data_IF_816209284582
#
_entry.id   IF_816209284582
#
_cell.length_a   1.000
_cell.length_b   1.000
_cell.length_c   1.000
_cell.angle_alpha   90.00
_cell.angle_beta   90.00
_cell.angle_gamma   90.00
#
_symmetry.space_group_name_H-M   'P 1'
#
loop_
_entity.id
_entity.type
_entity.pdbx_description
1 polymer ?
#
# COMPACT_ATOMS: atom_id res chain seq x y z
N UNK A 1 -3.87 -13.41 7.70
CA UNK A 1 -5.14 -13.27 7.15
C UNK A 1 -5.71 -14.29 6.59
N UNK A 2 -5.43 -14.79 5.26
CA UNK A 2 -5.75 -15.23 5.09
C UNK A 2 -6.06 -16.73 5.36
N UNK A 3 -5.46 -17.63 6.02
CA UNK A 3 -5.24 -19.00 6.67
C UNK A 3 -6.05 -19.16 7.94
N UNK A 4 -6.12 -17.47 8.44
CA UNK A 4 -7.04 -17.77 9.99
C UNK A 4 -8.54 -17.75 9.34
N UNK A 5 -9.21 -17.05 8.63
CA UNK A 5 -10.38 -17.30 7.84
C UNK A 5 -10.77 -17.72 6.47
N UNK A 6 -9.87 -17.29 5.62
CA UNK A 6 -10.52 -17.34 3.91
C UNK A 6 -9.82 -18.56 3.39
N UNK A 7 -8.86 -19.36 4.45
CA UNK A 7 -8.24 -20.57 4.11
C UNK A 7 -9.06 -21.74 4.80
N UNK A 8 -9.76 -21.91 5.80
CA UNK A 8 -10.61 -22.24 6.55
C UNK A 8 -11.82 -22.78 6.36
N UNK A 9 -11.93 -24.68 6.12
CA UNK A 9 -12.78 -25.21 6.13
C UNK A 9 -14.71 -25.27 6.52
N UNK A 10 -14.56 -24.50 8.25
CA UNK A 10 -15.60 -24.34 8.38
C UNK A 10 -16.49 -23.33 8.33
N UNK A 11 -15.48 -21.88 7.64
CA UNK A 11 -16.08 -20.84 7.11
C UNK A 11 -16.78 -21.11 5.51
N UNK A 12 -15.94 -21.86 4.74
CA UNK A 12 -16.02 -22.30 3.50
C UNK A 12 -17.28 -23.22 3.69
N UNK A 13 -17.54 -23.61 4.60
CA UNK A 13 -18.63 -24.53 4.91
C UNK A 13 -20.26 -23.79 4.79
N UNK A 14 -19.81 -22.77 6.20
CA UNK A 14 -20.56 -21.88 6.42
C UNK A 14 -21.23 -20.97 5.11
N UNK A 15 -20.06 -20.42 4.57
CA UNK A 15 -20.39 -19.78 3.01
C UNK A 15 -21.38 -20.11 2.16
N UNK A 16 -20.82 -21.26 2.14
CA UNK A 16 -21.43 -22.06 0.78
C UNK A 16 -22.87 -22.68 1.55
N UNK A 17 -23.43 -22.77 2.05
CA UNK A 17 -24.69 -23.28 2.93
C UNK A 17 -25.62 -21.77 2.24
N UNK A 18 -25.00 -20.70 2.69
CA UNK A 18 -26.13 -19.80 2.68
C UNK A 18 -25.49 -18.59 1.50
N UNK A 19 -24.86 -18.87 0.42
CA UNK A 19 -24.54 -17.35 0.28
C UNK A 19 -23.67 -18.02 -1.45
N UNK A 20 -23.52 -17.38 -2.81
CA UNK A 20 -23.25 -17.65 -3.96
C UNK A 20 -21.64 -17.03 -3.46
N UNK A 21 -20.86 -17.36 -3.50
CA UNK A 21 -19.47 -17.01 -3.36
C UNK A 21 -18.72 -16.95 -5.01
N UNK A 22 -18.26 -15.78 -4.47
CA UNK A 22 -17.50 -15.00 -5.80
C UNK A 22 -16.41 -14.57 -5.49
N UNK A 23 -15.16 -15.28 -6.08
CA UNK A 23 -13.91 -14.50 -5.46
C UNK A 23 -13.82 -13.85 -6.82
N UNK A 24 -13.04 -12.47 -6.40
CA UNK A 24 -12.61 -11.22 -7.37
C UNK A 24 -11.01 -11.36 -7.20
N UNK A 25 -10.31 -11.34 -8.53
CA UNK A 25 -9.46 -10.74 -8.60
C UNK A 25 -9.38 -9.26 -9.03
N UNK A 26 -8.85 -8.24 -8.19
CA UNK A 26 -9.01 -6.70 -8.10
C UNK A 26 -7.53 -6.82 -9.40
N UNK A 27 -6.79 -6.65 -9.73
CA UNK A 27 -5.51 -7.51 -10.90
C UNK A 27 -6.15 -7.47 -11.99
N UNK A 28 -7.37 -8.46 -12.03
CA UNK A 28 -7.94 -8.84 -13.24
C UNK A 28 -9.23 -7.99 -13.91
N UNK A 29 -10.14 -7.47 -12.54
CA UNK A 29 -11.28 -6.72 -12.54
C UNK A 29 -11.03 -5.67 -11.61
N UNK A 30 -10.42 -4.82 -11.97
CA UNK A 30 -10.03 -3.43 -10.97
C UNK A 30 -11.66 -2.52 -11.25
N UNK A 31 -12.00 -2.75 -12.29
CA UNK A 31 -13.57 -2.31 -12.77
C UNK A 31 -14.53 -2.52 -11.57
N UNK A 32 -14.60 -4.24 -11.31
CA UNK A 32 -15.37 -4.31 -9.94
C UNK A 32 -14.92 -4.06 -8.56
N UNK A 33 -13.80 -4.53 -8.69
CA UNK A 33 -12.71 -3.12 -7.47
C UNK A 33 -13.45 -1.94 -6.70
N UNK A 34 -12.86 -1.07 -8.13
CA UNK A 34 -13.35 0.42 -7.74
C UNK A 34 -15.08 0.32 -7.23
N UNK A 35 -16.03 -0.11 -7.99
CA UNK A 35 -17.15 0.11 -7.44
C UNK A 35 -17.46 -0.32 -6.30
N UNK A 36 -16.89 -1.57 -5.35
CA UNK A 36 -17.38 -2.17 -3.79
C UNK A 36 -16.18 -1.60 -3.49
N UNK A 37 -15.18 -0.71 -3.71
CA UNK A 37 -14.36 -0.63 -2.84
C UNK A 37 -14.95 1.04 -2.30
N UNK A 38 -15.50 1.94 -3.18
CA UNK A 38 -16.53 3.12 -3.17
C UNK A 38 -17.45 2.68 -2.16
N UNK A 39 -18.29 1.58 -2.00
CA UNK A 39 -19.31 1.08 -1.09
C UNK A 39 -18.70 0.95 -0.05
N UNK A 40 -17.76 0.51 0.07
CA UNK A 40 -16.73 -0.11 1.57
C UNK A 40 -16.75 1.07 2.35
N UNK A 41 -15.91 2.13 1.63
CA UNK A 41 -15.66 3.80 1.82
C UNK A 41 -16.46 4.51 2.27
N UNK A 42 -17.96 4.47 1.74
CA UNK A 42 -19.21 4.92 1.68
C UNK A 42 -19.76 4.60 3.04
N UNK A 43 -19.74 3.11 3.54
CA UNK A 43 -20.43 2.42 4.46
C UNK A 43 -19.61 2.69 6.18
N UNK A 44 -18.06 2.49 5.70
CA UNK A 44 -17.25 2.60 6.70
C UNK A 44 -16.40 3.77 6.92
N UNK A 45 -16.34 4.58 6.48
CA UNK A 45 -15.05 5.93 6.10
C UNK A 45 -14.01 5.55 5.78
N UNK A 46 -13.58 4.04 5.72
CA UNK A 46 -12.42 3.57 4.89
C UNK A 46 -12.17 2.58 4.04
N UNK A 47 -11.33 2.84 3.37
CA UNK A 47 -11.31 1.67 1.80
C UNK A 47 -9.99 0.31 2.62
N UNK A 48 -9.82 -0.83 2.21
CA UNK A 48 -8.74 -1.28 1.97
C UNK A 48 -9.07 -3.32 1.83
N UNK A 49 -8.11 -3.98 1.61
CA UNK A 49 -7.99 -5.44 1.17
C UNK A 49 -7.59 -6.36 2.55
N UNK A 50 -8.18 -7.39 2.51
CA UNK A 50 -9.02 -8.46 1.46
C UNK A 50 -10.78 -7.64 1.80
N UNK A 51 -11.06 -7.56 0.71
CA UNK A 51 -12.60 -6.70 0.66
C UNK A 51 -13.77 -7.45 0.99
N UNK A 52 -14.82 -7.83 1.62
CA UNK A 52 -15.73 -8.91 1.48
C UNK A 52 -16.67 -7.68 1.77
N UNK A 53 -17.85 -7.82 0.34
CA UNK A 53 -18.87 -7.82 0.00
C UNK A 53 -20.09 -8.61 0.07
N UNK A 54 -21.84 -7.87 1.04
CA UNK A 54 -22.70 -9.20 1.08
C UNK A 54 -23.25 -8.18 0.02
N UNK A 55 -24.03 -8.94 -1.39
CA UNK A 55 -24.92 -8.32 -2.59
C UNK A 55 -26.06 -8.80 -2.33
N UNK A 56 -26.96 -8.33 -2.60
CA UNK A 56 -28.40 -8.94 -3.62
C UNK A 56 -27.77 -9.45 -5.13
N UNK A 57 -28.69 -10.41 -5.24
CA UNK A 57 -28.62 -11.16 -6.57
C UNK A 57 -28.52 -10.14 -7.82
N UNK A 58 -29.01 -9.11 -8.02
CA UNK A 58 -28.73 -8.14 -8.78
C UNK A 58 -27.44 -7.19 -8.57
N UNK A 59 -26.60 -7.74 -7.97
CA UNK A 59 -25.19 -6.73 -7.64
C UNK A 59 -25.05 -5.84 -6.70
N UNK A 60 -26.33 -5.72 -6.32
CA UNK A 60 -26.30 -4.23 -5.10
C UNK A 60 -25.32 -4.75 -3.96
N UNK A 61 -24.92 -3.66 -3.46
CA UNK A 61 -23.94 -4.16 -2.00
C UNK A 61 -25.22 -3.55 -0.57
N UNK A 62 -25.27 -4.29 -0.14
CA UNK A 62 -26.03 -3.82 1.11
C UNK A 62 -24.90 -4.06 2.67
N UNK A 63 -23.98 -4.77 2.76
CA UNK A 63 -23.19 -4.80 3.50
C UNK A 63 -21.40 -4.87 3.31
N UNK A 64 -20.37 -4.09 3.28
CA UNK A 64 -19.34 -4.15 3.06
C UNK A 64 -18.57 -4.11 4.19
N UNK A 65 -16.97 -5.01 4.22
CA UNK A 65 -15.87 -4.53 4.95
C UNK A 65 -14.88 -5.30 4.63
N UNK A 66 -13.84 -5.06 5.20
CA UNK A 66 -12.44 -5.52 4.91
C UNK A 66 -12.21 -7.08 5.93
N UNK A 67 -11.44 -7.06 6.39
CA UNK A 67 -10.85 -8.30 7.11
C UNK A 67 -11.94 -8.51 8.36
N UNK A 68 -12.30 -9.98 8.28
CA UNK A 68 -13.06 -10.36 9.56
C UNK A 68 -12.27 -11.77 10.24
N UNK A 69 -11.77 -12.01 11.49
CA UNK A 69 -10.94 -13.34 12.15
C UNK A 69 -12.50 -13.84 12.04
N UNK A 70 -12.01 -15.21 11.88
CA UNK A 70 -12.96 -16.87 11.96
C UNK A 70 -14.01 -16.34 12.91
N UNK A 71 -14.52 -15.86 13.85
CA UNK A 71 -15.57 -16.45 14.71
C UNK A 71 -16.35 -14.69 14.56
N UNK A 72 -15.65 -13.56 14.27
CA UNK A 72 -16.33 -12.57 14.04
C UNK A 72 -17.29 -13.00 12.65
N UNK A 73 -15.93 -13.91 11.69
CA UNK A 73 -16.87 -13.83 10.09
C UNK A 73 -17.85 -14.98 9.92
N UNK A 74 -17.80 -15.94 11.10
CA UNK A 74 -19.08 -16.94 11.37
C UNK A 74 -20.37 -16.24 11.81
N UNK A 75 -20.12 -15.73 12.97
CA UNK A 75 -21.29 -14.83 13.42
C UNK A 75 -21.89 -13.79 12.06
N UNK A 76 -20.71 -13.39 11.59
CA UNK A 76 -21.27 -12.31 10.73
C UNK A 76 -22.32 -12.90 9.17
N UNK A 77 -21.87 -13.96 8.97
CA UNK A 77 -22.39 -14.82 7.89
C UNK A 77 -23.73 -15.26 8.41
N UNK A 78 -23.75 -16.08 10.10
CA UNK A 78 -25.35 -16.08 10.23
C UNK A 78 -26.00 -15.05 10.41
N UNK A 79 -26.03 -13.72 10.72
CA UNK A 79 -26.60 -12.50 11.11
C UNK A 79 -27.06 -11.89 9.72
N UNK A 80 -26.65 -11.87 8.47
CA UNK A 80 -26.51 -11.75 7.18
C UNK A 80 -27.45 -12.71 6.65
N UNK A 81 -27.38 -13.95 6.82
CA UNK A 81 -28.76 -15.36 6.43
C UNK A 81 -29.52 -14.80 7.28
N UNK A 82 -29.58 -14.36 8.42
CA UNK A 82 -31.50 -14.37 9.52
C UNK A 82 -31.59 -13.06 8.68
N UNK A 83 -31.26 -12.20 8.34
CA UNK A 83 -31.62 -10.81 7.98
C UNK A 83 -32.26 -10.75 6.69
N UNK A 84 -31.45 -11.39 5.55
CA UNK A 84 -31.58 -11.95 4.58
C UNK A 84 -33.07 -12.67 3.98
N UNK A 85 -33.41 -13.24 5.37
CA UNK A 85 -34.86 -14.34 4.91
C UNK A 85 -36.24 -13.90 5.98
N UNK A 86 -35.63 -13.36 7.00
CA UNK A 86 -36.56 -12.86 7.85
C UNK A 86 -37.10 -11.14 7.91
N UNK A 87 -35.86 -10.62 7.48
CA UNK A 87 -35.71 -9.07 7.23
C UNK A 87 -35.53 -8.46 5.76
N UNK A 88 -35.70 -8.88 4.87
CA UNK A 88 -35.51 -8.75 2.91
C UNK A 88 -35.58 -7.37 3.04
N UNK A 89 -36.70 -6.64 3.25
CA UNK A 89 -37.04 -4.95 3.08
C UNK A 89 -35.84 -4.14 3.61
N UNK A 90 -35.47 -4.79 4.87
CA UNK A 90 -34.46 -3.89 5.32
C UNK A 90 -33.37 -4.20 4.56
N UNK A 91 -32.72 -5.11 3.48
CA UNK A 91 -31.58 -5.45 3.22
C UNK A 91 -31.57 -4.45 1.62
N UNK A 92 -32.36 -4.49 0.96
CA UNK A 92 -32.97 -3.63 -0.26
C UNK A 92 -33.23 -2.40 0.02
N UNK A 93 -33.65 -1.50 1.70
CA UNK A 93 -33.52 -0.31 1.76
C UNK A 93 -31.64 -0.13 2.01
N UNK A 94 -31.43 -0.80 2.61
CA UNK A 94 -29.52 -0.59 2.53
C UNK A 94 -28.94 -0.47 1.24
N UNK A 95 -29.26 -1.13 0.47
CA UNK A 95 -28.74 -1.43 -0.90
C UNK A 95 -29.34 -0.05 -1.52
N UNK A 96 -30.74 0.28 -1.22
CA UNK A 96 -30.84 1.92 -1.95
C UNK A 96 -29.97 3.01 -1.47
N UNK A 97 -29.84 3.09 -0.02
CA UNK A 97 -29.05 3.73 0.51
C UNK A 97 -27.49 4.04 -0.12
N UNK A 98 -26.79 2.75 -0.29
CA UNK A 98 -25.31 2.81 -0.71
C UNK A 98 -25.77 3.29 -2.30
N UNK A 99 -26.41 2.60 -3.08
CA UNK A 99 -26.64 3.20 -4.10
C UNK A 99 -27.23 4.39 -4.72
N UNK A 100 -27.71 5.26 -3.47
CA UNK A 100 -27.96 6.79 -3.49
C UNK A 100 -26.53 7.23 -3.41
N UNK A 101 -25.49 7.01 -2.06
CA UNK A 101 -24.84 7.64 -1.73
C UNK A 101 -23.35 7.43 -2.79
N UNK A 102 -23.03 6.16 -3.82
CA UNK A 102 -22.42 6.08 -4.55
C UNK A 102 -22.97 6.80 -6.13
N UNK A 103 -24.19 7.07 -6.26
CA UNK A 103 -24.72 8.35 -7.17
C UNK A 103 -24.53 9.45 -7.02
N UNK A 104 -24.30 10.18 -5.63
CA UNK A 104 -23.98 10.92 -5.02
C UNK A 104 -22.40 11.22 -5.03
N UNK A 105 -22.07 10.53 -5.10
CA UNK A 105 -20.41 10.52 -5.12
C UNK A 105 -19.88 10.36 -7.00
N UNK A 106 -20.47 10.05 -7.68
CA UNK A 106 -20.37 10.31 -9.04
C UNK A 106 -20.78 11.36 -9.71
N UNK A 107 -22.29 11.73 -9.08
CA UNK A 107 -22.63 13.40 -9.71
C UNK A 107 -21.80 14.35 -8.50
N UNK A 108 -20.83 14.89 -9.46
CA UNK A 108 -20.10 15.95 -9.35
C UNK A 108 -20.70 17.29 -8.49
N UNK A 109 -20.34 17.89 -7.65
CA UNK A 109 -21.16 19.09 -7.18
C UNK A 109 -22.15 19.92 -7.95
N UNK A 110 -23.48 20.15 -7.81
CA UNK A 110 -24.58 20.55 -8.72
C UNK A 110 -23.19 21.99 -9.07
N UNK A 111 -23.51 22.83 -10.42
CA UNK A 111 -22.62 23.90 -10.75
C UNK A 111 -21.09 23.68 -11.15
N UNK A 112 -20.72 22.51 -11.08
CA UNK A 112 -19.35 22.54 -11.88
C UNK A 112 -18.45 22.54 -10.75
N UNK A 113 -18.27 22.98 -9.84
CA UNK A 113 -17.66 23.85 -8.53
C UNK A 113 -17.09 25.21 -9.21
N UNK A 114 -16.64 26.02 -8.39
CA UNK A 114 -15.85 26.96 -8.49
C UNK A 114 -14.88 26.78 -9.95
N UNK A 115 -14.35 27.50 -10.92
CA UNK A 115 -13.74 27.72 -11.58
C UNK A 115 -12.42 27.20 -11.82
N UNK A 116 -11.24 26.19 -11.90
CA UNK A 116 -10.29 25.43 -11.77
C UNK A 116 -9.20 26.97 -11.79
N UNK A 117 -9.18 26.95 -11.36
CA UNK A 117 -7.81 28.24 -10.25
C UNK A 117 -6.55 27.81 -10.03
N UNK A 118 -5.61 28.25 -10.16
CA UNK A 118 -4.18 28.04 -9.85
C UNK A 118 -4.46 28.17 -8.28
N UNK A 119 -5.00 28.94 -7.80
CA UNK A 119 -5.02 28.89 -5.78
C UNK A 119 -5.57 28.14 -5.32
N UNK A 120 -6.42 26.75 -6.06
CA UNK A 120 -6.77 25.42 -5.52
C UNK A 120 -5.67 24.84 -5.20
N UNK A 121 -4.97 24.49 -6.15
CA UNK A 121 -3.71 23.73 -6.20
C UNK A 121 -2.96 24.19 -4.97
N UNK A 122 -2.80 25.66 -4.99
CA UNK A 122 -1.99 26.12 -3.77
C UNK A 122 -2.36 26.18 -2.18
N UNK A 123 -3.94 25.89 -2.18
CA UNK A 123 -4.85 25.91 -1.13
C UNK A 123 -4.59 24.24 -0.63
N UNK A 124 -4.53 23.31 -1.75
CA UNK A 124 -4.63 21.63 -1.36
C UNK A 124 -2.98 21.14 -1.30
N UNK A 125 -1.79 22.06 -1.65
CA UNK A 125 -0.78 21.42 -1.53
C UNK A 125 -0.23 22.18 0.25
N UNK A 126 -0.84 23.48 0.79
CA UNK A 126 -0.93 23.95 2.19
C UNK A 126 -1.77 22.90 2.80
N UNK A 127 -2.37 22.55 2.55
CA UNK A 127 -3.51 21.45 3.09
C UNK A 127 -2.53 20.24 3.67
N UNK A 128 -2.14 19.38 2.51
CA UNK A 128 -1.32 18.51 2.33
C UNK A 128 0.14 18.85 3.40
N UNK A 129 0.76 19.54 3.23
CA UNK A 129 2.17 20.45 4.06
C UNK A 129 1.75 20.34 5.27
N UNK A 130 0.59 20.55 6.03
CA UNK A 130 0.40 21.19 7.82
C UNK A 130 0.50 19.24 8.02
N UNK A 131 0.13 18.29 7.20
CA UNK A 131 -0.08 17.04 7.47
C UNK A 131 1.33 15.55 7.33
N UNK A 132 2.48 16.80 7.34
CA UNK A 132 3.95 16.13 6.59
C UNK A 132 4.27 15.19 8.18
N UNK A 133 4.90 14.03 8.24
CA UNK A 133 5.50 13.89 9.00
C UNK A 133 7.15 14.57 8.93
N UNK A 134 7.13 15.33 9.87
CA UNK A 134 8.66 16.16 9.53
C UNK A 134 9.77 15.10 10.60
N UNK A 135 9.33 14.39 11.14
CA UNK A 135 10.06 13.42 12.53
C UNK A 135 10.72 12.46 11.66
N UNK A 136 9.85 11.40 10.68
CA UNK A 136 10.47 10.32 10.03
C UNK A 136 9.94 10.72 8.45
N UNK A 137 9.71 12.03 7.95
CA UNK A 137 9.40 11.97 6.48
C UNK A 137 7.97 11.40 6.00
N UNK A 138 7.45 11.83 4.99
CA UNK A 138 6.32 11.00 4.34
C UNK A 138 5.57 11.91 4.84
N UNK A 139 3.97 11.00 5.06
CA UNK A 139 2.44 11.70 5.42
C UNK A 139 1.45 10.15 6.10
N UNK A 140 1.27 10.63 7.20
CA UNK A 140 0.24 9.69 7.97
C UNK A 140 0.89 8.80 8.86
N UNK A 141 0.39 8.29 9.90
CA UNK A 141 1.48 7.24 10.53
C UNK A 141 1.69 5.86 9.88
N UNK A 142 1.36 5.22 10.95
CA UNK A 142 1.62 3.48 10.49
C UNK A 142 -0.43 2.99 10.19
N UNK A 143 0.44 1.59 9.40
CA UNK A 143 1.43 1.87 8.27
C UNK A 143 1.43 2.61 7.93
N UNK A 144 2.21 2.60 7.13
CA UNK A 144 3.40 4.05 5.85
C UNK A 144 3.46 3.33 4.27
N UNK A 145 2.68 4.18 3.65
CA UNK A 145 2.40 4.16 2.30
C UNK A 145 3.55 5.15 1.12
N UNK A 146 4.32 4.59 0.88
CA UNK A 146 5.25 5.48 -0.53
C UNK A 146 3.92 6.36 -1.16
N UNK A 147 4.28 7.89 -0.97
CA UNK A 147 3.39 8.96 -1.41
C UNK A 147 3.79 9.45 -2.56
N UNK A 148 3.82 7.99 -3.66
CA UNK A 148 4.49 8.71 -5.13
C UNK A 148 3.77 9.68 -6.08
N UNK A 149 2.52 9.13 -5.83
CA UNK A 149 1.21 10.28 -6.67
C UNK A 149 1.62 12.00 -5.82
N UNK A 150 1.56 11.76 -4.56
CA UNK A 150 1.53 13.27 -4.12
C UNK A 150 3.10 13.88 -3.49
N UNK A 151 3.98 12.76 -4.27
CA UNK A 151 5.41 13.29 -4.24
C UNK A 151 5.75 14.05 -5.84
N UNK A 152 5.14 13.27 -6.63
CA UNK A 152 4.85 14.33 -8.20
C UNK A 152 4.35 15.99 -8.18
N UNK A 153 3.05 15.44 -7.36
CA UNK A 153 1.95 16.58 -7.01
C UNK A 153 3.18 17.90 -6.95
N UNK A 154 3.61 17.75 -5.66
CA UNK A 154 4.83 18.65 -4.71
C UNK A 154 5.82 18.99 -5.89
N UNK A 155 6.29 18.49 -6.20
CA UNK A 155 7.50 18.46 -7.41
C UNK A 155 6.96 19.57 -8.68
N UNK A 156 5.47 18.99 -9.20
CA UNK A 156 4.76 19.83 -10.07
C UNK A 156 4.62 21.64 -9.69
N UNK A 157 4.17 21.34 -7.67
CA UNK A 157 3.74 22.64 -7.75
C UNK A 157 5.23 23.49 -7.28
N UNK A 158 6.82 22.72 -6.74
CA UNK A 158 7.51 23.56 -6.74
C UNK A 158 7.98 24.33 -8.46
N UNK A 159 7.92 22.84 -9.14
CA UNK A 159 8.14 23.90 -10.57
C UNK A 159 7.17 25.11 -11.10
N UNK A 160 6.19 25.24 -10.76
CA UNK A 160 4.92 26.22 -11.08
C UNK A 160 5.26 27.48 -10.03
N UNK A 161 5.50 27.07 -8.58
CA UNK A 161 5.48 28.22 -7.46
C UNK A 161 7.11 28.40 -6.94
N UNK A 162 7.89 27.95 -7.45
CA UNK A 162 9.46 27.44 -6.51
C UNK A 162 9.58 27.47 -5.19
N UNK A 163 8.36 27.19 -4.76
CA UNK A 163 8.13 26.59 -3.23
C UNK A 163 9.08 25.99 -2.83
N UNK A 164 9.80 26.41 -1.74
CA UNK A 164 10.84 25.74 -0.72
C UNK A 164 10.46 24.38 -0.08
N UNK A 165 8.92 24.96 0.43
CA UNK A 165 8.48 23.85 1.82
C UNK A 165 8.10 22.45 0.77
N UNK A 166 7.62 22.81 -0.83
CA UNK A 166 7.29 21.48 -1.35
C UNK A 166 8.41 20.87 -1.53
N UNK A 167 9.81 21.37 -2.04
CA UNK A 167 10.65 20.58 -2.28
C UNK A 167 11.14 20.04 -0.77
N UNK A 168 11.26 20.61 0.08
CA UNK A 168 11.90 19.83 1.48
C UNK A 168 10.91 19.08 1.84
N UNK A 169 9.34 18.89 1.30
CA UNK A 169 8.45 17.77 1.84
C UNK A 169 9.16 16.73 0.78
N UNK A 170 9.29 16.98 -0.67
CA UNK A 170 9.93 15.72 -1.56
C UNK A 170 11.09 15.14 -1.04
N UNK A 171 12.44 16.11 -0.78
CA UNK A 171 13.44 15.56 -0.23
C UNK A 171 13.30 14.67 1.14
N UNK A 172 12.57 15.10 2.11
CA UNK A 172 12.72 14.94 3.44
C UNK A 172 12.04 13.34 3.10
N UNK A 173 10.95 12.96 2.46
CA UNK A 173 9.88 12.15 2.17
C UNK A 173 11.13 11.45 1.74
N UNK A 174 11.32 11.14 0.46
CA UNK A 174 12.57 10.26 -0.63
C UNK A 174 13.98 10.34 0.14
N UNK A 175 14.80 10.94 1.21
CA UNK A 175 15.26 10.27 1.75
C UNK A 175 15.39 9.59 2.86
N UNK A 176 14.44 9.87 3.70
CA UNK A 176 13.74 8.95 4.97
C UNK A 176 13.45 7.59 3.99
N UNK A 177 12.50 7.55 2.86
CA UNK A 177 12.22 6.18 2.42
C UNK A 177 13.37 5.54 1.83
N UNK A 178 14.17 5.98 1.29
CA UNK A 178 15.69 5.19 0.72
C UNK A 178 16.63 5.15 1.71
N UNK A 179 16.68 5.28 2.90
CA UNK A 179 17.50 5.49 4.00
C UNK A 179 16.81 4.63 5.29
N UNK A 180 15.30 4.15 4.46
CA UNK A 180 14.91 3.11 5.63
C UNK A 180 14.92 1.45 5.13
N UNK A 181 14.21 0.44 5.77
CA UNK A 181 14.28 -0.69 5.13
C UNK A 181 13.18 -0.94 4.23
N UNK A 182 12.27 -0.06 4.54
CA UNK A 182 11.68 0.13 2.80
C UNK A 182 11.55 -0.04 1.79
N UNK A 183 13.41 0.78 1.75
CA UNK A 183 13.91 0.75 0.54
C UNK A 183 15.11 -0.95 0.36
N UNK A 184 15.09 -1.93 -0.06
CA UNK A 184 16.36 -2.76 -0.19
C UNK A 184 17.50 -2.34 -0.34
N UNK A 185 18.26 -1.66 0.50
CA UNK A 185 19.72 -1.37 0.54
C UNK A 185 20.53 -2.49 -0.73
N UNK A 186 20.39 -3.44 -0.57
CA UNK A 186 21.14 -4.57 -1.83
C UNK A 186 20.91 -4.47 -3.19
N UNK A 187 19.65 -4.88 -3.61
CA UNK A 187 18.98 -5.34 -4.34
C UNK A 187 18.65 -4.00 -4.87
N UNK A 188 18.19 -3.05 -4.60
CA UNK A 188 17.14 -1.68 -4.90
C UNK A 188 15.86 -2.37 -4.66
N UNK A 189 14.92 -1.32 -5.62
CA UNK A 189 13.35 -1.69 -5.72
C UNK A 189 12.90 -1.51 -4.14
N UNK A 190 11.68 -1.02 -3.70
CA UNK A 190 10.68 -0.21 -2.70
C UNK A 190 9.86 -1.58 -2.39
N UNK A 191 9.32 -1.83 -1.51
CA UNK A 191 8.75 -2.86 -0.42
C UNK A 191 7.46 -1.98 -0.69
N UNK A 192 6.16 -2.28 -0.37
CA UNK A 192 4.73 -2.10 -0.41
C UNK A 192 4.73 -1.19 0.31
N UNK A 193 4.44 -1.18 1.30
CA UNK A 193 4.65 0.02 2.53
C UNK A 193 5.60 -0.79 3.77
N UNK A 194 5.35 -0.13 5.12
CA UNK A 194 5.87 -0.40 6.20
C UNK A 194 4.88 0.10 6.99
N UNK A 195 4.98 -1.28 8.11
CA UNK A 195 4.32 -1.62 9.02
C UNK A 195 4.20 -0.33 10.50
N UNK A 196 5.72 0.34 10.46
CA UNK A 196 5.99 1.43 11.49
C UNK A 196 5.83 2.55 10.35
N UNK A 197 5.88 4.06 11.08
CA UNK A 197 6.08 5.27 10.84
C UNK A 197 7.23 5.66 10.51
N UNK A 198 8.21 4.97 11.16
CA UNK A 198 9.97 5.61 10.35
C UNK A 198 10.04 5.09 9.37
N UNK A 199 9.66 4.20 8.75
CA UNK A 199 9.77 3.08 7.21
C UNK A 199 11.27 2.18 7.65
N UNK A 200 10.89 1.31 8.91
CA UNK A 200 12.06 0.68 9.26
C UNK A 200 11.81 -1.20 8.75
N UNK A 201 10.69 -1.62 8.82
CA UNK A 201 10.28 -2.78 8.67
C UNK A 201 9.14 -2.55 7.56
N UNK A 202 9.01 -3.34 6.78
CA UNK A 202 8.33 -3.28 5.36
C UNK A 202 7.32 -4.63 5.64
N UNK A 203 6.21 -4.26 4.50
CA UNK A 203 6.18 -5.64 4.39
C UNK A 203 6.05 -5.82 2.95
N UNK A 204 6.87 -7.02 3.05
CA UNK A 204 8.18 -7.47 2.03
C UNK A 204 7.52 -7.62 0.87
N UNK A 205 6.35 -7.78 0.19
CA UNK A 205 5.97 -7.63 -0.95
C UNK A 205 6.24 -6.29 -1.89
N UNK A 206 6.85 -6.73 -2.77
CA UNK A 206 7.21 -5.43 -3.90
C UNK A 206 6.88 -5.39 -5.29
N UNK A 207 5.91 -4.74 -5.36
CA UNK A 207 5.34 -4.14 -6.29
C UNK A 207 5.15 -3.54 -7.75
N UNK A 208 5.29 -3.67 -9.09
CA UNK A 208 5.88 -3.34 -10.25
C UNK A 208 5.16 -1.74 -10.36
N UNK A 209 3.84 -1.83 -9.76
CA UNK A 209 3.24 -0.26 -10.14
C UNK A 209 3.80 0.61 -8.68
N UNK A 210 4.14 0.18 -8.23
CA UNK A 210 4.23 1.08 -7.00
C UNK A 210 6.09 1.38 -7.02
N UNK A 211 6.92 0.70 -7.46
CA UNK A 211 8.23 0.69 -7.94
C UNK A 211 7.85 1.71 -9.33
N UNK A 212 7.30 1.60 -10.18
CA UNK A 212 7.81 1.88 -11.33
C UNK A 212 6.68 4.03 -10.94
N UNK A 213 5.88 4.13 -9.82
CA UNK A 213 5.67 5.28 -9.50
C UNK A 213 6.45 6.08 -8.95
N UNK A 214 7.10 5.58 -7.83
CA UNK A 214 8.51 5.87 -7.37
C UNK A 214 9.84 6.35 -8.05
N UNK A 215 9.96 5.10 -9.37
CA UNK A 215 11.14 5.70 -9.94
C UNK A 215 10.91 6.77 -10.74
N UNK A 216 9.94 6.77 -11.29
CA UNK A 216 9.34 8.53 -11.29
C UNK A 216 9.66 9.67 -11.03
N UNK A 217 9.02 9.23 -9.19
CA UNK A 217 9.18 10.52 -8.67
C UNK A 217 10.76 11.00 -8.29
N UNK A 218 12.15 9.75 -8.08
CA UNK A 218 13.09 10.01 -7.87
C UNK A 218 13.92 10.50 -8.89
N UNK A 219 13.28 10.00 -10.16
CA UNK A 219 13.67 10.44 -11.32
C UNK A 219 13.56 12.00 -11.78
N UNK A 220 12.49 12.82 -11.50
CA UNK A 220 12.17 13.91 -11.23
C UNK A 220 12.53 14.84 -10.69
N UNK A 221 12.51 13.40 -9.30
CA UNK A 221 13.28 15.14 -8.15
C UNK A 221 14.69 15.02 -8.20
N UNK A 222 15.56 13.88 -8.93
CA UNK A 222 17.07 13.96 -9.49
C UNK A 222 17.37 15.19 -10.70
N UNK A 223 16.57 15.03 -11.79
CA UNK A 223 16.24 15.68 -12.38
C UNK A 223 16.24 17.65 -12.10
N UNK A 224 15.48 17.34 -11.44
CA UNK A 224 14.97 18.90 -10.99
C UNK A 224 16.37 19.82 -9.89
N UNK A 225 16.67 18.75 -9.28
CA UNK A 225 17.86 19.26 -7.96
C UNK A 225 19.16 18.69 -8.50
N UNK A 226 19.37 17.96 -9.28
CA UNK A 226 20.86 17.13 -9.38
C UNK A 226 21.11 16.57 -7.39
N UNK A 227 20.34 15.90 -6.86
CA UNK A 227 20.49 15.36 -6.20
C UNK A 227 21.29 13.81 -6.14
N UNK A 228 22.37 13.23 -5.53
CA UNK A 228 23.04 12.37 -5.83
C UNK A 228 22.34 10.79 -5.56
N UNK A 229 21.48 11.07 -4.26
CA UNK A 229 20.72 10.13 -3.60
C UNK A 229 19.67 9.73 -4.36
N UNK A 230 18.64 10.65 -4.88
CA UNK A 230 17.38 10.91 -5.65
C UNK A 230 18.02 9.76 -7.13
N UNK A 231 19.03 10.11 -7.69
CA UNK A 231 19.45 10.01 -8.92
C UNK A 231 20.08 8.45 -8.32
N UNK A 232 20.86 8.00 -8.05
CA UNK A 232 21.52 6.58 -7.14
C UNK A 232 20.12 5.73 -6.93
N UNK A 233 19.15 6.41 -6.34
CA UNK A 233 17.84 5.65 -5.98
C UNK A 233 17.06 5.39 -7.88
N UNK A 234 16.52 6.16 -7.98
CA UNK A 234 16.29 6.36 -9.39
C UNK A 234 16.84 4.74 -10.73
N UNK A 235 18.12 4.77 -10.07
CA UNK A 235 19.04 4.02 -10.95
C UNK A 235 18.89 2.63 -10.42
N UNK A 236 18.60 2.64 -9.41
CA UNK A 236 18.93 1.30 -8.47
C UNK A 236 17.72 0.61 -9.03
N UNK A 237 16.07 1.35 -8.80
CA UNK A 237 14.73 1.07 -8.94
C UNK A 237 14.50 0.63 -10.36
N UNK A 238 15.19 1.20 -11.23
CA UNK A 238 15.08 0.92 -13.08
C UNK A 238 15.23 -0.19 -13.18
N UNK A 239 16.82 -0.62 -12.28
CA UNK A 239 17.79 -1.58 -12.37
C UNK A 239 16.71 -2.83 -11.58
N UNK A 240 16.43 -2.77 -10.68
CA UNK A 240 15.49 -3.96 -10.03
C UNK A 240 14.26 -3.94 -10.76
N UNK A 241 13.39 -3.02 -11.65
CA UNK A 241 12.53 -3.34 -12.20
C UNK A 241 12.80 -4.44 -14.10
N UNK A 242 13.93 -3.88 -14.26
CA UNK A 242 14.33 -4.70 -15.28
C UNK A 242 15.02 -6.04 -14.91
N UNK A 243 15.49 -6.13 -14.08
CA UNK A 243 16.36 -7.47 -13.83
C UNK A 243 15.78 -8.47 -13.14
N UNK A 244 14.91 -8.06 -12.14
CA UNK A 244 13.55 -8.65 -11.08
C UNK A 244 12.56 -9.00 -11.61
N UNK A 245 12.04 -7.94 -12.00
CA UNK A 245 10.48 -7.86 -12.61
C UNK A 245 10.38 -7.94 -14.18
N UNK A 246 11.35 -7.93 -14.48
CA UNK A 246 11.32 -8.08 -16.50
C UNK A 246 11.21 -9.70 -16.76
N UNK A 247 10.66 -10.34 -17.72
CA UNK A 247 10.61 -11.52 -18.07
C UNK A 247 11.99 -11.82 -18.70
N UNK A 248 12.92 -12.74 -18.54
CA UNK A 248 14.14 -13.14 -19.65
C UNK A 248 13.81 -13.88 -20.97
N UNK A 249 12.47 -14.48 -20.99
CA UNK A 249 12.00 -15.18 -22.00
C UNK A 249 10.29 -15.06 -22.10
N UNK A 250 9.77 -15.98 -23.05
CA UNK A 250 9.83 -15.47 -24.74
C UNK A 250 8.80 -14.04 -24.70
N UNK A 251 8.56 -13.60 -23.52
CA UNK A 251 7.49 -12.00 -23.56
C UNK A 251 8.32 -10.79 -23.01
N UNK A 252 8.14 -9.79 -23.21
CA UNK A 252 8.67 -8.67 -23.31
C UNK A 252 7.29 -8.30 -22.21
N UNK A 253 7.65 -8.36 -21.12
CA UNK A 253 6.42 -8.47 -20.01
C UNK A 253 7.18 -8.50 -18.61
N UNK A 254 6.37 -7.39 -17.44
CA UNK A 254 7.21 -7.49 -16.54
C UNK A 254 6.21 -8.18 -14.99
N UNK A 255 6.21 -8.90 -14.42
CA UNK A 255 5.69 -9.58 -13.36
C UNK A 255 5.33 -8.45 -12.64
N UNK A 256 3.83 -8.18 -12.23
CA UNK A 256 2.93 -7.66 -11.62
C UNK A 256 3.47 -7.19 -9.88
N UNK A 257 4.20 -8.17 -9.45
CA UNK A 257 4.75 -8.26 -8.37
C UNK A 257 5.89 -9.30 -7.51
N UNK A 258 6.60 -9.19 -6.40
CA UNK A 258 6.96 -10.37 -6.21
C UNK A 258 6.53 -10.88 -4.47
N UNK A 259 6.57 -11.90 -4.23
CA UNK A 259 5.59 -12.02 -2.69
C UNK A 259 6.73 -11.37 -1.85
N UNK A 260 5.75 -11.62 -0.80
CA UNK A 260 6.41 -11.02 0.04
C UNK A 260 7.05 -12.14 0.81
N UNK A 261 7.18 -13.53 0.99
CA UNK A 261 6.93 -14.71 1.40
C UNK A 261 7.94 -15.27 0.52
N UNK A 262 9.18 -15.95 1.30
CA UNK A 262 9.74 -16.91 0.45
C UNK A 262 9.80 -18.53 1.52
N UNK A 263 9.86 -19.38 0.88
CA UNK A 263 9.83 -20.70 1.89
C UNK A 263 8.62 -20.80 3.07
N UNK A 264 7.72 -20.35 2.90
CA UNK A 264 6.36 -19.83 3.87
C UNK A 264 7.02 -19.19 4.97
N UNK A 265 8.07 -17.91 4.80
CA UNK A 265 8.59 -16.78 5.96
C UNK A 265 8.50 -15.18 5.41
N UNK A 266 7.70 -14.88 5.73
CA UNK A 266 7.36 -13.42 5.34
C UNK A 266 9.07 -12.65 5.16
N UNK A 267 9.20 -12.19 4.37
CA UNK A 267 10.88 -11.35 4.55
C UNK A 267 12.16 -12.15 5.10
N UNK A 268 12.21 -13.69 4.78
CA UNK A 268 13.27 -13.92 5.37
C UNK A 268 14.37 -14.00 4.17
N UNK A 269 14.49 -13.41 3.59
CA UNK A 269 15.95 -12.58 2.29
C UNK A 269 16.15 -11.30 2.63
N UNK A 270 15.36 -10.72 3.31
CA UNK A 270 15.25 -9.40 3.61
C UNK A 270 16.04 -8.82 4.94
N UNK A 271 16.30 -9.89 6.31
CA UNK A 271 16.68 -9.80 7.31
C UNK A 271 17.72 -10.62 7.55
N UNK A 272 18.45 -10.19 8.42
CA UNK A 272 19.83 -10.50 8.93
C UNK A 272 20.25 -9.98 10.70
N UNK A 273 21.16 -10.99 11.07
CA UNK A 273 21.83 -11.38 12.45
C UNK A 273 22.90 -10.60 12.10
N UNK A 274 23.47 -9.84 13.38
CA UNK A 274 25.23 -9.86 13.32
C UNK A 274 25.63 -10.88 13.03
N UNK A 275 25.33 -11.51 13.63
CA UNK A 275 26.33 -12.78 13.51
C UNK A 275 26.34 -13.71 11.48
N UNK A 276 25.30 -13.64 11.25
CA UNK A 276 25.24 -13.79 9.48
C UNK A 276 26.02 -12.43 8.49
N UNK A 277 25.73 -11.47 9.42
CA UNK A 277 27.20 -10.67 8.25
C UNK A 277 28.05 -10.71 8.63
N UNK A 278 28.76 -11.36 9.85
CA UNK A 278 30.71 -11.49 10.11
C UNK A 278 30.60 -12.30 9.22
N UNK A 279 29.55 -13.48 9.52
CA UNK A 279 30.25 -15.24 8.77
C UNK A 279 30.46 -15.05 7.48
N UNK A 280 29.33 -13.67 6.52
CA UNK A 280 29.65 -13.71 4.92
C UNK A 280 30.92 -12.51 5.11
N UNK A 281 31.09 -11.32 5.36
CA UNK A 281 31.51 -10.62 5.65
C UNK A 281 33.08 -10.52 6.37
N UNK A 282 33.20 -11.70 7.34
CA UNK A 282 34.15 -11.53 8.25
C UNK A 282 34.06 -10.69 9.36
N UNK A 283 35.32 -10.72 10.35
CA UNK A 283 35.00 -10.22 11.97
C UNK A 283 34.73 -8.83 11.52
N UNK A 284 35.59 -7.95 11.00
CA UNK A 284 35.76 -6.53 11.01
C UNK A 284 34.39 -5.81 10.24
N UNK A 285 34.76 -6.47 9.00
CA UNK A 285 33.44 -5.91 8.10
C UNK A 285 32.10 -5.98 8.04
N UNK A 286 31.72 -7.23 8.80
CA UNK A 286 30.38 -7.60 9.39
C UNK A 286 30.01 -6.86 10.49
N UNK A 287 30.86 -6.05 11.46
CA UNK A 287 30.90 -5.55 12.26
C UNK A 287 30.15 -4.37 11.89
N UNK A 288 31.43 -3.72 11.05
CA UNK A 288 30.93 -2.23 10.40
C UNK A 288 29.54 -2.04 9.77
N UNK A 289 29.32 -3.29 8.72
CA UNK A 289 27.88 -3.90 8.30
C UNK A 289 26.94 -3.23 9.16
N UNK A 290 27.05 -4.26 10.11
CA UNK A 290 26.00 -3.99 11.02
C UNK A 290 25.45 -2.78 11.92
N UNK A 291 26.57 -1.82 11.97
CA UNK A 291 26.58 -0.44 12.39
C UNK A 291 26.31 0.14 11.52
N UNK A 292 26.39 0.18 10.20
CA UNK A 292 26.13 0.86 9.12
C UNK A 292 24.86 0.67 9.19
N UNK A 293 24.25 -0.39 8.53
CA UNK A 293 22.99 -0.77 8.48
C UNK A 293 21.67 -1.11 9.68
N UNK A 294 22.05 -0.43 10.95
CA UNK A 294 21.71 -0.82 12.05
C UNK A 294 21.10 -2.21 12.62
N UNK A 295 21.73 -3.05 11.99
CA UNK A 295 21.80 -4.51 12.57
C UNK A 295 22.44 -4.68 13.93
N UNK A 296 20.93 -4.93 14.97
CA UNK A 296 21.36 -5.50 16.37
C UNK A 296 21.19 -6.63 16.44
N UNK A 297 21.72 -7.36 17.76
CA UNK A 297 21.06 -8.55 18.67
C UNK A 297 19.80 -8.50 19.10
N UNK A 298 19.15 -7.26 19.00
CA UNK A 298 17.49 -7.37 19.76
C UNK A 298 16.72 -7.28 18.35
N UNK A 299 17.04 -7.07 16.86
CA UNK A 299 16.46 -6.68 15.99
C UNK A 299 15.50 -5.73 15.63
N UNK A 300 15.38 -5.47 14.82
CA UNK A 300 14.24 -4.18 14.32
C UNK A 300 12.85 -5.43 13.42
N UNK A 301 13.36 -6.58 13.38
CA UNK A 301 12.29 -7.78 12.86
C UNK A 301 11.86 -9.33 13.72
N UNK A 302 11.50 -9.87 13.29
CA UNK A 302 10.62 -11.29 13.99
C UNK A 302 12.11 -11.98 14.38
N UNK A 303 12.15 -12.62 15.36
CA UNK A 303 13.39 -13.63 16.05
C UNK A 303 14.52 -12.50 15.95
N UNK A 304 14.75 -11.79 16.28
CA UNK A 304 16.20 -11.11 16.50
C UNK A 304 17.28 -10.96 15.08
N UNK A 305 16.26 -10.26 14.03
CA UNK A 305 16.70 -10.14 12.60
C UNK A 305 16.39 -8.58 12.33
N UNK A 306 16.84 -8.10 11.60
CA UNK A 306 16.97 -6.47 11.89
C UNK A 306 16.86 -6.28 9.93
N UNK A 307 16.09 -5.87 9.95
CA UNK A 307 16.09 -4.82 8.31
C UNK A 307 16.71 -3.86 8.15
N UNK A 308 17.99 -4.07 6.74
CA UNK A 308 18.99 -3.03 6.64
C UNK A 308 18.20 -1.62 6.32
N UNK A 309 19.23 -0.63 7.07
CA UNK A 309 18.11 0.84 6.88
C UNK A 309 19.46 1.37 6.67
#
# INVERSE_FOLDING_TARGET
>A
MAHESFDDDEVAAAMNAGFVCIKVDREERPDIDAVYMNATVALTGQGGWPMTCFLTPNGRPFFCGTYYPKAAFLQLLSAISETWRERRAEVEQASDHIAAELRSMASGLPGGGPEVAPELCDDAVAGVLREQDTAHGGFGGAPKFPPSALLEALMRHYERTRSPAALEAVARTGNAMARGGIYDQLGGGFARYSVDGAWVVPHFEKMLYDNALLLRAYAHWARRTGDPLARRVAAQTARFLLDELGSKAPADMFTSSLDADADGREGSTYVWTPVQLTEVLGGDDGRWAAEVFGVTEAGTFEHGTSVLQ
#
